data_IF_838172408085
#
_entry.id   IF_838172408085
#
_cell.length_a   1.000
_cell.length_b   1.000
_cell.length_c   1.000
_cell.angle_alpha   90.00
_cell.angle_beta   90.00
_cell.angle_gamma   90.00
#
_symmetry.space_group_name_H-M   'P 1'
#
loop_
_entity.id
_entity.type
_entity.pdbx_description
1 polymer ?
#
# COMPACT_ATOMS: atom_id res chain seq x y z
N UNK A 1 -16.79 -5.89 -31.78
CA UNK A 1 -17.47 -5.69 -30.20
C UNK A 1 -16.41 -5.01 -29.46
N UNK A 2 -16.76 -3.44 -28.67
CA UNK A 2 -15.83 -3.14 -27.68
C UNK A 2 -16.41 -3.62 -26.51
N UNK A 3 -15.30 -4.17 -25.81
CA UNK A 3 -15.19 -4.94 -24.31
C UNK A 3 -16.07 -3.77 -23.70
N UNK A 4 -16.80 -3.97 -22.89
CA UNK A 4 -17.59 -2.94 -22.09
C UNK A 4 -16.67 -2.98 -20.74
N UNK A 5 -15.66 -2.54 -20.23
CA UNK A 5 -14.69 -2.18 -19.01
C UNK A 5 -15.78 -1.94 -17.75
N UNK A 6 -15.82 -3.19 -16.89
CA UNK A 6 -16.65 -3.35 -16.01
C UNK A 6 -16.62 -1.92 -15.06
N UNK A 7 -17.59 -1.37 -14.45
CA UNK A 7 -17.54 0.07 -13.48
C UNK A 7 -17.16 -0.36 -12.08
N UNK A 8 -16.39 0.47 -11.66
CA UNK A 8 -15.60 0.27 -10.84
C UNK A 8 -16.19 1.19 -9.24
N UNK A 9 -16.75 0.06 -8.28
CA UNK A 9 -17.64 0.52 -7.31
C UNK A 9 -16.68 0.96 -6.42
N UNK A 10 -16.93 3.02 -6.65
CA UNK A 10 -16.52 4.21 -5.97
C UNK A 10 -15.28 4.10 -5.42
N UNK A 11 -14.30 3.33 -5.41
CA UNK A 11 -12.92 3.07 -4.71
C UNK A 11 -11.74 3.12 -6.40
N UNK A 12 -10.75 3.99 -5.78
CA UNK A 12 -9.97 4.68 -6.76
C UNK A 12 -8.59 3.91 -6.52
N UNK A 13 -8.13 3.29 -6.78
CA UNK A 13 -7.01 2.31 -7.18
C UNK A 13 -6.18 3.18 -6.83
N UNK A 14 -4.88 2.60 -6.28
CA UNK A 14 -3.53 3.94 -5.77
C UNK A 14 -2.82 4.23 -7.17
N UNK A 15 -2.94 3.43 -8.31
CA UNK A 15 -2.77 4.01 -9.50
C UNK A 15 -4.06 5.02 -10.12
N UNK A 16 -4.85 5.33 -9.86
CA UNK A 16 -6.00 5.89 -9.95
C UNK A 16 -5.45 7.37 -9.62
N UNK A 17 -5.04 6.80 -8.08
CA UNK A 17 -4.82 8.68 -7.12
C UNK A 17 -3.67 9.03 -8.01
N UNK A 18 -2.33 8.33 -8.20
CA UNK A 18 -1.17 9.26 -8.98
C UNK A 18 -1.56 9.65 -9.82
N UNK A 19 -2.18 9.02 -11.02
CA UNK A 19 -2.63 9.42 -11.89
C UNK A 19 -3.35 11.31 -11.98
N UNK A 20 -4.03 11.29 -10.89
CA UNK A 20 -5.28 12.21 -10.67
C UNK A 20 -3.72 13.20 -10.15
N UNK A 21 -3.16 13.25 -9.16
CA UNK A 21 -2.07 13.91 -8.77
C UNK A 21 -1.13 14.21 -9.98
N UNK A 22 -0.87 13.67 -11.17
CA UNK A 22 -0.37 14.16 -12.24
C UNK A 22 -0.65 14.95 -13.46
N UNK A 23 -2.46 14.79 -13.11
CA UNK A 23 -2.76 15.48 -13.78
C UNK A 23 -3.46 16.62 -13.12
N UNK A 24 -3.23 17.11 -11.89
CA UNK A 24 -3.24 18.14 -10.88
C UNK A 24 -1.51 19.42 -11.43
N UNK A 25 -0.85 18.32 -11.21
CA UNK A 25 0.54 18.96 -11.56
C UNK A 25 0.46 19.50 -13.09
N UNK A 26 0.08 18.79 -13.85
CA UNK A 26 0.15 19.46 -14.95
C UNK A 26 -1.10 20.49 -15.44
N UNK A 27 -1.80 20.77 -14.49
CA UNK A 27 -2.83 21.67 -14.63
C UNK A 27 -3.50 22.31 -13.35
N UNK A 28 -2.35 23.23 -12.80
CA UNK A 28 -2.97 23.44 -11.27
C UNK A 28 -3.64 24.48 -11.10
N UNK A 29 -4.26 25.02 -12.57
CA UNK A 29 -5.85 25.84 -12.11
C UNK A 29 -6.49 25.33 -12.07
N UNK A 30 -6.75 24.09 -12.61
CA UNK A 30 -7.71 23.07 -12.83
C UNK A 30 -8.47 23.15 -11.01
N UNK A 31 -9.84 23.43 -11.12
CA UNK A 31 -10.84 23.44 -9.90
C UNK A 31 -10.77 21.68 -9.36
N UNK A 32 -11.33 21.11 -8.55
CA UNK A 32 -11.00 20.22 -7.57
C UNK A 32 -12.45 19.42 -8.26
N UNK A 33 -13.79 20.26 -8.38
CA UNK A 33 -14.97 19.89 -9.33
C UNK A 33 -14.39 18.85 -10.55
N UNK A 34 -13.60 20.15 -11.49
CA UNK A 34 -13.24 19.89 -12.64
C UNK A 34 -12.44 18.37 -12.65
N UNK A 35 -11.53 18.34 -11.51
CA UNK A 35 -10.77 17.19 -11.72
C UNK A 35 -12.13 15.91 -11.70
N UNK A 36 -12.76 15.84 -10.80
CA UNK A 36 -13.62 14.80 -10.10
C UNK A 36 -14.74 14.37 -11.39
N UNK A 37 -14.35 15.20 -12.25
CA UNK A 37 -15.05 15.13 -13.41
C UNK A 37 -14.96 14.20 -14.18
N UNK A 38 -13.51 14.87 -14.58
CA UNK A 38 -12.39 14.34 -15.22
C UNK A 38 -11.94 12.87 -14.56
N UNK A 39 -11.94 12.77 -13.31
CA UNK A 39 -12.01 11.23 -12.83
C UNK A 39 -12.72 10.03 -13.07
N UNK A 40 -13.99 10.47 -12.96
CA UNK A 40 -15.24 10.42 -13.00
C UNK A 40 -15.20 9.48 -14.80
N UNK A 41 -14.55 10.27 -15.63
CA UNK A 41 -14.52 9.80 -17.21
C UNK A 41 -13.51 9.14 -17.44
N UNK A 42 -12.26 9.48 -16.76
CA UNK A 42 -10.68 8.88 -17.37
C UNK A 42 -11.16 7.35 -16.48
N UNK A 43 -11.46 7.09 -15.61
CA UNK A 43 -11.49 5.69 -14.63
C UNK A 43 -12.88 5.36 -14.75
N UNK A 44 -13.76 5.97 -15.70
CA UNK A 44 -15.07 4.86 -15.83
C UNK A 44 -15.51 4.43 -13.98
N UNK A 45 -15.68 5.44 -13.68
CA UNK A 45 -16.32 5.94 -12.36
C UNK A 45 -17.79 5.55 -11.92
N UNK A 46 -18.60 4.72 -11.12
CA UNK A 46 -20.29 4.94 -10.99
C UNK A 46 -20.32 6.05 -10.80
N UNK A 47 -19.85 6.71 -9.57
CA UNK A 47 -19.92 8.37 -9.18
C UNK A 47 -19.15 8.96 -9.33
N UNK A 48 -19.01 10.61 -9.20
CA UNK A 48 -17.97 11.66 -9.62
C UNK A 48 -17.44 11.46 -7.56
N UNK A 49 -16.21 11.60 -7.73
CA UNK A 49 -15.74 12.04 -6.23
C UNK A 49 -16.41 12.39 -5.66
N UNK A 50 -16.46 12.82 -4.74
CA UNK A 50 -16.82 14.02 -3.52
C UNK A 50 -15.14 14.66 -3.70
N UNK A 51 -15.62 15.63 -3.35
CA UNK A 51 -14.76 17.20 -3.10
C UNK A 51 -13.51 16.86 -2.14
N UNK A 52 -13.88 16.17 -0.78
CA UNK A 52 -13.01 16.01 0.30
C UNK A 52 -12.36 14.77 -0.54
N UNK A 53 -13.03 13.83 -1.00
CA UNK A 53 -11.90 12.98 -1.62
C UNK A 53 -10.86 13.00 -2.58
N UNK A 54 -11.17 14.11 -3.44
CA UNK A 54 -10.31 14.19 -4.34
C UNK A 54 -9.01 15.46 -3.48
N UNK A 55 -9.34 16.18 -2.11
CA UNK A 55 -8.35 16.85 -1.15
C UNK A 55 -7.46 16.22 -0.86
N UNK A 56 -8.40 14.95 0.01
CA UNK A 56 -7.31 14.18 0.50
C UNK A 56 -6.29 13.19 -0.37
N UNK A 57 -6.62 13.25 -1.73
CA UNK A 57 -5.63 12.50 -2.03
C UNK A 57 -4.68 13.47 -2.83
N UNK A 58 -5.24 14.56 -3.17
CA UNK A 58 -3.79 16.05 -3.63
C UNK A 58 -3.11 16.45 -2.22
N UNK A 59 -3.57 16.65 -1.31
CA UNK A 59 -3.04 16.50 0.57
C UNK A 59 -1.86 15.26 0.80
N UNK A 60 -2.39 14.01 0.10
CA UNK A 60 -0.98 13.02 0.13
C UNK A 60 -0.59 12.96 -1.29
N UNK A 61 -0.58 13.66 -2.21
CA UNK A 61 -0.12 13.92 -3.83
C UNK A 61 1.33 13.17 -3.47
N UNK A 62 2.36 13.50 -2.44
CA UNK A 62 3.91 13.46 -2.95
C UNK A 62 4.21 11.65 -2.78
N UNK A 63 3.22 11.06 -1.63
CA UNK A 63 3.08 9.68 -1.45
C UNK A 63 2.65 8.72 -2.64
N UNK A 64 1.69 8.91 -3.84
CA UNK A 64 1.24 9.01 -5.05
C UNK A 64 2.61 8.99 -5.43
N UNK A 65 2.82 10.17 -6.03
CA UNK A 65 3.88 9.93 -7.34
C UNK A 65 5.30 9.09 -6.14
N UNK A 66 5.75 9.09 -5.17
CA UNK A 66 6.66 8.48 -4.12
C UNK A 66 6.55 6.81 -4.87
N UNK A 67 5.20 6.31 -5.10
CA UNK A 67 4.93 4.96 -5.09
C UNK A 67 5.64 4.33 -6.82
N UNK A 68 6.29 3.30 -6.59
CA UNK A 68 6.56 2.60 -6.75
C UNK A 68 5.59 1.16 -7.93
N UNK A 69 5.83 0.74 -8.55
CA UNK A 69 5.08 -0.32 -9.40
C UNK A 69 4.28 -0.96 -8.66
N UNK A 70 5.25 -1.99 -7.99
CA UNK A 70 4.52 -2.83 -6.95
C UNK A 70 3.49 -2.31 -5.86
N UNK A 71 3.97 -1.02 -5.22
CA UNK A 71 2.77 -0.37 -4.76
C UNK A 71 1.63 0.19 -5.11
N UNK A 72 1.77 0.51 -6.35
CA UNK A 72 0.11 0.64 -7.18
C UNK A 72 -0.21 -0.52 -7.42
N UNK A 73 -0.08 -1.56 -7.69
CA UNK A 73 -0.84 -2.53 -7.97
C UNK A 73 -1.55 -3.16 -7.10
N UNK A 74 -0.81 -3.15 -5.93
CA UNK A 74 -1.82 -3.45 -4.46
C UNK A 74 -3.22 -2.69 -4.19
N UNK A 75 -4.18 -2.93 -4.10
CA UNK A 75 -5.20 -2.46 -3.66
C UNK A 75 -5.59 -1.77 -2.68
N UNK A 76 -4.47 -2.14 -1.40
CA UNK A 76 -4.23 -1.25 -0.53
C UNK A 76 -2.60 -1.62 0.14
N UNK A 77 -1.81 -0.81 0.54
CA UNK A 77 -0.92 -1.06 1.93
C UNK A 77 -1.56 -1.44 2.83
N UNK A 78 -1.82 -2.58 3.39
CA UNK A 78 -2.45 -2.86 4.83
C UNK A 78 -1.00 -2.19 5.60
N UNK A 79 -0.74 -0.80 5.89
CA UNK A 79 -0.14 -0.04 7.21
C UNK A 79 0.26 -1.15 7.93
N UNK A 80 1.58 -1.91 7.94
CA UNK A 80 1.87 -2.84 9.12
C UNK A 80 1.89 -1.53 10.30
N UNK A 81 0.80 -2.04 11.57
CA UNK A 81 0.57 -0.52 12.71
C UNK A 81 2.40 -0.61 13.33
N UNK A 82 3.27 -1.57 12.70
CA UNK A 82 4.44 -1.06 13.35
C UNK A 82 5.60 -1.39 11.86
N UNK A 83 5.45 -0.10 11.57
CA UNK A 83 6.34 -0.22 9.88
C UNK A 83 8.16 -0.50 10.38
N UNK A 84 8.38 -0.34 11.49
CA UNK A 84 9.79 -0.51 12.12
C UNK A 84 10.23 -1.70 12.80
N UNK A 85 9.29 -2.52 12.78
CA UNK A 85 9.07 -3.60 13.07
C UNK A 85 9.18 -4.42 12.27
N UNK A 86 8.18 -4.51 11.02
CA UNK A 86 8.25 -5.18 9.94
C UNK A 86 9.84 -5.33 9.11
N UNK A 87 9.95 -3.66 8.77
CA UNK A 87 11.22 -3.82 8.66
C UNK A 87 12.49 -4.09 8.98
N UNK A 88 12.35 -4.34 10.17
CA UNK A 88 13.80 -4.95 11.39
C UNK A 88 13.58 -6.48 11.10
N UNK A 89 12.82 -7.12 10.93
CA UNK A 89 12.58 -8.34 10.22
C UNK A 89 12.52 -8.21 9.12
N UNK A 90 12.41 -7.68 8.09
CA UNK A 90 12.81 -8.21 6.95
C UNK A 90 14.19 -7.87 6.75
N UNK A 91 15.16 -6.78 7.20
CA UNK A 91 16.57 -6.79 7.26
C UNK A 91 17.07 -8.09 7.26
N UNK A 92 16.92 -8.56 9.20
CA UNK A 92 17.36 -9.76 9.36
C UNK A 92 17.17 -10.77 8.39
N UNK A 93 15.81 -11.13 7.98
CA UNK A 93 15.72 -12.19 6.79
C UNK A 93 16.40 -12.31 5.64
N UNK A 94 16.70 -10.87 5.14
CA UNK A 94 18.09 -10.74 4.43
C UNK A 94 19.21 -10.48 4.65
N UNK A 95 19.77 -10.82 5.73
CA UNK A 95 21.11 -11.22 6.36
C UNK A 95 21.35 -12.67 6.06
N UNK A 96 20.41 -13.13 6.94
CA UNK A 96 20.34 -14.58 7.08
C UNK A 96 20.31 -15.01 5.49
N UNK A 97 20.16 -14.82 4.60
CA UNK A 97 19.59 -15.93 3.07
C UNK A 97 21.00 -14.76 2.66
N UNK A 98 21.22 -14.01 2.66
CA UNK A 98 23.16 -13.58 2.55
C UNK A 98 24.15 -14.45 2.83
N UNK A 99 23.87 -14.65 4.12
CA UNK A 99 25.12 -15.27 4.66
C UNK A 99 24.66 -17.21 4.43
N UNK A 100 24.08 -17.23 3.45
CA UNK A 100 23.71 -19.08 3.07
C UNK A 100 22.54 -19.48 4.17
N UNK A 101 22.23 -19.10 5.22
CA UNK A 101 21.36 -19.36 6.35
C UNK A 101 19.69 -20.11 5.53
N UNK A 102 19.85 -21.27 6.39
CA UNK A 102 18.57 -21.67 5.74
C UNK A 102 17.43 -21.15 7.07
N UNK A 103 16.40 -20.26 6.15
CA UNK A 103 15.06 -19.86 7.26
C UNK A 103 14.28 -20.94 6.67
N UNK A 104 13.15 -21.31 7.95
CA UNK A 104 11.96 -21.81 8.07
C UNK A 104 10.83 -21.02 8.58
N UNK A 105 9.52 -20.26 8.46
CA UNK A 105 8.45 -20.06 8.71
C UNK A 105 8.92 -19.89 10.30
N UNK A 106 8.50 -20.96 11.11
CA UNK A 106 8.40 -20.79 12.06
C UNK A 106 9.81 -20.19 13.01
N UNK A 107 10.66 -20.27 12.11
CA UNK A 107 12.05 -19.86 12.61
C UNK A 107 12.04 -17.85 12.48
N UNK A 108 11.23 -17.18 11.10
CA UNK A 108 11.42 -16.07 11.06
C UNK A 108 10.17 -15.61 11.94
N UNK A 109 8.78 -16.35 12.28
CA UNK A 109 8.00 -16.17 13.33
C UNK A 109 8.61 -16.15 14.82
N UNK A 110 8.99 -16.96 15.27
CA UNK A 110 9.72 -16.59 16.85
C UNK A 110 11.16 -15.20 16.54
N UNK A 111 11.14 -15.03 15.37
CA UNK A 111 11.96 -13.78 15.77
C UNK A 111 11.22 -12.36 15.86
N UNK A 112 10.42 -12.51 15.00
CA UNK A 112 9.40 -11.54 14.64
C UNK A 112 8.90 -10.73 16.21
N UNK A 113 8.56 -12.60 16.89
CA UNK A 113 8.12 -12.34 18.62
C UNK A 113 9.18 -11.43 19.35
N UNK A 114 10.51 -12.12 19.15
CA UNK A 114 11.85 -11.38 19.89
C UNK A 114 12.00 -10.26 19.16
N UNK A 115 11.46 -9.80 18.08
CA UNK A 115 11.69 -8.35 17.80
C UNK A 115 10.30 -7.54 18.57
N UNK A 116 9.76 -7.51 18.31
CA UNK A 116 8.24 -6.99 18.89
C UNK A 116 8.78 -6.88 20.59
N UNK A 117 8.82 -7.65 21.53
CA UNK A 117 9.09 -7.81 22.65
C UNK A 117 10.06 -6.45 22.98
N UNK A 118 11.28 -6.69 22.14
CA UNK A 118 12.35 -5.85 22.19
C UNK A 118 12.16 -4.20 21.73
N UNK A 119 11.20 -3.91 21.00
CA UNK A 119 10.66 -3.04 20.51
C UNK A 119 9.51 -2.48 21.11
N UNK A 120 9.46 -2.82 22.17
CA UNK A 120 7.99 -2.87 23.58
C UNK A 120 6.84 -2.81 23.14
N UNK A 121 6.79 -3.68 21.71
CA UNK A 121 5.15 -3.06 20.96
C UNK A 121 4.27 -4.18 21.96
N UNK A 122 2.97 -3.42 22.70
CA UNK A 122 2.13 -4.32 23.75
C UNK A 122 1.78 -5.26 22.67
N UNK A 123 1.21 -6.14 23.38
CA UNK A 123 0.79 -7.51 22.90
C UNK A 123 -0.19 -7.05 22.06
N UNK A 124 -1.69 -6.27 22.81
CA UNK A 124 -2.45 -6.20 21.77
C UNK A 124 -2.55 -5.24 20.13
N UNK A 125 -0.93 -5.10 19.81
CA UNK A 125 -0.90 -4.13 19.06
C UNK A 125 0.60 -5.19 18.31
N UNK A 126 0.68 -6.34 18.62
CA UNK A 126 1.62 -7.16 17.67
C UNK A 126 0.44 -7.91 16.96
N UNK A 127 0.93 -8.28 15.95
CA UNK A 127 0.88 -8.75 14.88
C UNK A 127 0.73 -10.57 15.59
N UNK A 128 -0.58 -11.17 14.92
CA UNK A 128 -0.92 -12.99 15.46
C UNK A 128 0.75 -13.98 15.35
N UNK A 129 1.68 -13.34 14.50
CA UNK A 129 2.17 -13.95 13.77
C UNK A 129 1.86 -15.42 13.83
N UNK A 130 0.49 -15.48 13.08
CA UNK A 130 0.29 -16.74 12.63
C UNK A 130 0.89 -17.29 11.14
N UNK A 131 0.58 -17.97 10.62
CA UNK A 131 0.36 -18.84 8.98
C UNK A 131 0.67 -17.97 8.37
N UNK A 132 -1.12 -17.25 8.14
CA UNK A 132 -1.42 -16.70 6.94
C UNK A 132 -0.77 -14.80 7.08
N UNK A 133 -0.15 -14.47 8.48
CA UNK A 133 0.91 -13.16 8.75
C UNK A 133 2.23 -13.50 8.47
N UNK A 134 2.67 -14.31 8.06
CA UNK A 134 3.93 -14.78 7.87
C UNK A 134 4.09 -14.85 6.17
N UNK A 135 3.10 -15.96 5.94
CA UNK A 135 2.77 -15.88 3.88
C UNK A 135 2.49 -14.23 3.43
N UNK A 136 1.68 -13.50 4.03
CA UNK A 136 1.54 -11.67 3.82
C UNK A 136 2.85 -11.20 3.92
N UNK A 137 3.78 -11.39 4.82
CA UNK A 137 4.96 -10.89 5.14
C UNK A 137 5.98 -10.94 3.91
N UNK A 138 5.93 -12.58 3.33
CA UNK A 138 6.67 -12.81 2.51
C UNK A 138 6.09 -12.59 1.65
N UNK A 139 4.98 -12.17 0.91
CA UNK A 139 4.51 -11.39 -0.16
C UNK A 139 4.73 -10.15 0.02
N UNK A 140 4.67 -9.51 0.95
CA UNK A 140 5.72 -8.19 1.01
C UNK A 140 6.39 -7.69 0.36
N UNK A 141 7.82 -8.96 0.75
CA UNK A 141 9.27 -8.30 0.80
C UNK A 141 9.69 -9.50 -0.07
N UNK A 142 8.80 -10.05 -0.85
CA UNK A 142 9.43 -10.98 -2.29
C UNK A 142 10.20 -12.11 -1.36
N UNK A 143 10.29 -12.71 -0.61
CA UNK A 143 10.88 -13.79 0.20
C UNK A 143 10.32 -15.08 -0.66
#
# INVERSE_FOLDING_TARGET
MPQIKPLHAGIMTNDQKKKLCEKHTQCPKMKQSDLAKWAKHTFNLLKIPGQTTILDILKKKENYLGMSSAELSCKRQRIAHHPEHDTALANWVFQCKHNGTRLTGPLIQAKAKILADQMKIPDQDQPSFSKGWLESFQARHGF
#
